data_IF_555468989015
#
_entry.id   IF_555468989015
#
_cell.length_a   1.000
_cell.length_b   1.000
_cell.length_c   1.000
_cell.angle_alpha   90.00
_cell.angle_beta   90.00
_cell.angle_gamma   90.00
#
_symmetry.space_group_name_H-M   'P 1'
#
loop_
_entity.id
_entity.type
_entity.pdbx_description
1 polymer ?
#
# COMPACT_ATOMS: atom_id res chain seq x y z
N UNK A 1 -17.41 4.18 12.16
CA UNK A 1 -16.72 3.05 12.51
C UNK A 1 -15.61 3.15 13.83
N UNK A 2 -16.33 2.64 14.77
CA UNK A 2 -15.06 2.80 15.85
C UNK A 2 -13.53 1.69 15.20
N UNK A 3 -12.29 2.19 15.37
CA UNK A 3 -11.37 1.37 14.84
C UNK A 3 -10.72 -0.03 15.21
N UNK A 4 -11.43 -0.07 16.68
CA UNK A 4 -11.40 -1.69 16.58
C UNK A 4 -12.22 -2.73 16.58
N UNK A 5 -13.13 -2.11 15.46
CA UNK A 5 -14.14 -2.96 14.84
C UNK A 5 -13.80 -3.20 13.34
N UNK A 6 -13.29 -2.02 12.81
CA UNK A 6 -13.09 -1.84 11.59
C UNK A 6 -11.93 -2.47 11.26
N UNK A 7 -10.87 -2.88 11.94
CA UNK A 7 -9.42 -3.83 11.78
C UNK A 7 -10.16 -5.50 11.41
N UNK A 8 -10.53 -5.63 12.84
CA UNK A 8 -11.07 -6.98 12.52
C UNK A 8 -11.80 -7.27 11.26
N UNK A 9 -12.94 -6.02 10.76
CA UNK A 9 -14.20 -7.01 9.84
C UNK A 9 -12.85 -6.55 8.39
N UNK A 10 -11.99 -5.60 8.22
CA UNK A 10 -11.04 -5.06 7.21
C UNK A 10 -9.80 -6.21 6.96
N UNK A 11 -9.59 -7.24 8.06
CA UNK A 11 -9.03 -8.56 8.02
C UNK A 11 -9.76 -9.81 7.45
N UNK A 12 -11.00 -9.87 7.65
CA UNK A 12 -12.31 -11.05 7.11
C UNK A 12 -12.31 -10.70 5.96
N UNK A 13 -12.67 -9.33 5.45
CA UNK A 13 -12.78 -9.21 4.19
C UNK A 13 -11.70 -9.33 3.31
N UNK A 14 -10.31 -8.96 3.68
CA UNK A 14 -9.04 -9.66 3.22
C UNK A 14 -8.76 -11.01 2.81
N UNK A 15 -9.19 -11.83 4.15
CA UNK A 15 -9.22 -13.47 3.76
C UNK A 15 -10.53 -14.06 3.31
N UNK A 16 -11.70 -13.45 3.19
CA UNK A 16 -12.39 -13.65 2.02
C UNK A 16 -12.39 -13.35 0.83
N UNK A 17 -11.99 -11.98 0.64
CA UNK A 17 -11.56 -11.88 -0.92
C UNK A 17 -10.39 -12.35 -1.83
N UNK A 18 -9.74 -13.11 -0.96
CA UNK A 18 -8.12 -13.67 -1.93
C UNK A 18 -8.18 -15.00 -1.29
N UNK A 19 -9.67 -15.81 -0.49
CA UNK A 19 -9.91 -16.92 -0.17
C UNK A 19 -9.53 -18.32 -1.42
N UNK A 20 -10.39 -18.14 -2.50
CA UNK A 20 -9.79 -18.70 -3.49
C UNK A 20 -8.42 -18.34 -3.90
N UNK A 21 -7.77 -17.87 -4.06
CA UNK A 21 -6.61 -17.33 -4.83
C UNK A 21 -5.87 -18.08 -3.93
N UNK A 22 -6.05 -18.26 -2.84
CA UNK A 22 -4.62 -19.39 -1.67
C UNK A 22 -4.30 -20.65 -2.35
N UNK A 23 -5.16 -21.63 -3.17
CA UNK A 23 -4.83 -22.32 -4.05
C UNK A 23 -4.25 -22.74 -5.10
N UNK A 24 -3.71 -21.42 -5.97
CA UNK A 24 -3.15 -21.03 -6.73
C UNK A 24 -2.21 -20.91 -6.68
N UNK A 25 -0.81 -21.61 -7.22
CA UNK A 25 0.50 -21.62 -7.43
C UNK A 25 1.09 -20.37 -8.04
N UNK A 26 2.20 -20.03 -7.39
CA UNK A 26 2.90 -18.42 -7.12
C UNK A 26 1.62 -17.66 -6.98
N UNK A 27 0.84 -17.57 -5.81
CA UNK A 27 -0.08 -16.55 -5.53
C UNK A 27 0.38 -15.83 -4.43
N UNK A 28 0.50 -14.71 -3.81
CA UNK A 28 0.71 -14.21 -2.36
C UNK A 28 0.21 -15.57 -1.73
N UNK A 29 0.53 -16.07 -0.23
CA UNK A 29 -0.15 -17.03 0.18
C UNK A 29 -0.29 -15.79 1.52
N UNK A 30 -1.92 -15.68 1.93
CA UNK A 30 -2.04 -14.93 2.97
C UNK A 30 -2.30 -15.33 4.15
N UNK A 31 -1.40 -14.84 5.37
CA UNK A 31 -1.32 -15.61 6.80
C UNK A 31 -1.13 -14.84 7.97
N UNK A 32 -2.59 -14.52 7.86
CA UNK A 32 -2.48 -13.19 9.52
C UNK A 32 -1.63 -13.63 10.87
N UNK A 33 -1.60 -15.33 11.04
CA UNK A 33 -1.35 -15.71 11.99
C UNK A 33 -0.11 -16.01 12.61
N UNK A 34 0.69 -16.34 10.95
CA UNK A 34 2.21 -16.26 11.74
C UNK A 34 3.11 -15.21 10.89
N UNK A 35 2.43 -14.60 10.01
CA UNK A 35 3.50 -13.55 9.27
C UNK A 35 3.11 -11.94 9.17
N UNK A 36 4.03 -11.28 9.49
CA UNK A 36 3.19 -9.63 9.56
C UNK A 36 2.59 -9.03 7.88
N UNK A 37 1.64 -8.72 8.12
CA UNK A 37 0.81 -8.43 6.45
C UNK A 37 0.35 -7.03 6.58
N UNK A 38 0.53 -6.12 5.44
CA UNK A 38 -0.01 -4.88 5.01
C UNK A 38 -0.96 -5.06 4.66
N UNK A 39 -1.62 -3.68 4.80
CA UNK A 39 -2.90 -3.70 4.24
C UNK A 39 -3.32 -1.99 4.19
N UNK A 40 -3.14 -1.78 2.75
CA UNK A 40 -3.84 0.04 2.04
C UNK A 40 -5.01 0.20 1.91
N UNK A 41 -5.55 0.77 2.55
CA UNK A 41 -6.98 1.34 1.98
C UNK A 41 -6.87 2.86 1.45
N UNK A 42 -7.70 3.19 0.39
CA UNK A 42 -7.81 4.26 -0.13
C UNK A 42 -8.71 5.04 0.08
N UNK A 43 -8.58 6.56 0.77
CA UNK A 43 -9.45 7.46 1.26
C UNK A 43 -10.58 7.03 2.04
N UNK A 44 -9.32 7.06 3.02
CA UNK A 44 -10.08 6.54 4.43
C UNK A 44 -9.34 8.10 5.61
N UNK A 45 -9.79 7.90 6.62
CA UNK A 45 -9.06 8.76 7.55
C UNK A 45 -9.76 8.24 9.36
N UNK A 46 -8.40 8.38 10.20
CA UNK A 46 -8.59 7.69 11.51
C UNK A 46 -8.31 9.18 12.39
N UNK A 47 -9.98 9.05 12.51
CA UNK A 47 -9.76 10.64 13.90
C UNK A 47 -10.93 10.28 15.24
N UNK A 48 -10.34 10.58 16.36
CA UNK A 48 -10.97 10.85 17.76
C UNK A 48 -11.65 9.21 17.95
N UNK A 49 -10.33 7.86 17.41
CA UNK A 49 -11.02 6.42 17.00
C UNK A 49 -12.16 5.72 16.15
N UNK A 50 -12.28 7.03 15.27
CA UNK A 50 -13.05 6.48 14.44
C UNK A 50 -12.64 6.44 13.12
N UNK A 51 -13.07 5.69 12.20
CA UNK A 51 -12.39 5.25 10.91
C UNK A 51 -13.83 6.12 9.71
N UNK A 52 -13.80 6.59 9.10
CA UNK A 52 -14.43 7.92 7.92
C UNK A 52 -14.21 7.39 6.74
N UNK A 53 -14.80 7.89 5.38
CA UNK A 53 -14.45 7.86 4.07
C UNK A 53 -14.28 9.58 4.20
N UNK A 54 -13.23 9.76 3.88
CA UNK A 54 -12.12 11.01 3.04
C UNK A 54 -12.94 11.66 1.80
N UNK A 55 -12.27 12.84 1.16
CA UNK A 55 -12.47 13.07 -0.46
C UNK A 55 -12.06 11.90 -1.35
N UNK A 56 -11.11 11.25 -1.10
CA UNK A 56 -9.73 10.28 -2.09
C UNK A 56 -9.20 11.58 -2.67
N UNK A 57 -9.38 12.98 -2.38
CA UNK A 57 -8.38 14.09 -3.34
C UNK A 57 -6.86 13.46 -3.70
N UNK A 58 -6.68 13.86 -5.33
CA UNK A 58 -5.55 13.60 -5.85
C UNK A 58 -4.32 14.21 -5.65
N UNK A 59 -3.39 13.74 -5.24
CA UNK A 59 -2.13 15.00 -4.54
C UNK A 59 -1.97 14.91 -3.06
N UNK A 60 -2.73 14.49 -2.51
CA UNK A 60 -2.83 14.14 -0.97
C UNK A 60 -2.41 12.63 -0.12
N UNK A 61 -2.07 12.87 0.68
CA UNK A 61 -1.69 11.79 1.92
C UNK A 61 -2.87 11.79 2.52
N UNK A 62 -3.76 10.93 1.73
CA UNK A 62 -4.92 10.54 2.43
C UNK A 62 -5.91 9.36 2.17
N UNK A 63 -4.85 8.67 2.69
CA UNK A 63 -4.87 7.05 2.15
C UNK A 63 -4.38 6.50 3.76
N UNK A 64 -4.68 4.96 4.27
CA UNK A 64 -4.12 4.68 5.21
C UNK A 64 -3.39 3.46 4.80
N UNK A 65 -2.17 3.04 5.33
CA UNK A 65 -1.48 1.82 5.33
C UNK A 65 -1.49 1.37 6.99
N UNK A 66 -2.41 0.06 7.35
CA UNK A 66 -2.01 -0.45 8.21
C UNK A 66 -0.71 -1.95 7.67
N UNK A 67 -0.31 -1.90 8.82
CA UNK A 67 0.61 -3.48 9.56
C UNK A 67 0.21 -3.77 10.67
N UNK A 68 -0.60 -5.22 10.14
CA UNK A 68 -1.32 -6.26 10.89
C UNK A 68 0.00 -7.09 11.37
N UNK A 69 0.04 -7.26 12.67
CA UNK A 69 1.19 -8.29 13.46
C UNK A 69 0.12 -9.69 13.58
N UNK A 70 1.42 -10.81 13.29
CA UNK A 70 1.12 -12.34 13.24
C UNK A 70 0.22 -12.20 14.55
N UNK A 71 -1.23 -12.76 14.31
CA UNK A 71 -2.01 -13.42 15.19
C UNK A 71 -3.32 -12.49 14.57
N UNK A 72 -3.22 -11.20 14.13
CA UNK A 72 -4.13 -10.59 14.10
C UNK A 72 -5.37 -9.71 14.93
N UNK A 73 -4.22 -9.68 16.03
CA UNK A 73 -5.09 -8.75 17.09
C UNK A 73 -4.70 -7.86 17.78
N UNK A 74 -3.35 -7.03 17.27
CA UNK A 74 -2.84 -6.11 16.99
C UNK A 74 -2.28 -5.64 15.49
N UNK A 75 -2.17 -4.25 15.66
CA UNK A 75 -1.87 -3.56 14.58
C UNK A 75 -1.40 -1.92 14.72
N UNK A 76 -0.66 -1.57 13.74
CA UNK A 76 -0.24 -0.13 12.92
C UNK A 76 -0.77 0.37 12.27
N UNK A 77 -1.11 1.71 12.22
CA UNK A 77 -1.67 2.40 10.89
C UNK A 77 -0.57 3.65 10.93
N UNK A 78 -0.84 4.44 9.92
CA UNK A 78 -0.53 5.44 9.15
C UNK A 78 -0.84 6.17 8.20
N UNK A 79 -0.57 7.24 7.98
CA UNK A 79 -1.17 8.02 6.91
C UNK A 79 -0.28 7.99 5.45
N UNK A 80 -0.56 7.82 4.53
CA UNK A 80 0.25 7.10 2.87
C UNK A 80 -0.58 7.70 2.23
N UNK A 81 -0.11 8.09 1.16
CA UNK A 81 -0.83 7.82 -0.15
C UNK A 81 -0.59 6.81 -0.87
N UNK A 82 -1.55 5.75 -1.91
CA UNK A 82 -1.29 5.09 -2.63
C UNK A 82 -1.62 5.38 -4.18
N UNK A 83 -1.91 6.95 -4.08
CA UNK A 83 -1.92 7.61 -5.77
C UNK A 83 -0.55 7.98 -5.79
N UNK A 84 -0.52 8.33 -7.45
CA UNK A 84 0.61 8.89 -7.99
C UNK A 84 0.50 10.82 -7.31
N UNK A 85 1.45 11.37 -6.89
CA UNK A 85 1.25 12.69 -7.22
C UNK A 85 1.22 13.90 -8.31
N UNK A 86 1.10 14.72 -8.43
CA UNK A 86 0.53 15.74 -9.66
C UNK A 86 1.79 16.12 -9.87
N UNK A 87 2.27 16.07 -11.38
CA UNK A 87 3.53 16.55 -11.54
C UNK A 87 3.42 17.11 -13.00
N UNK A 88 4.29 17.48 -13.44
CA UNK A 88 4.42 18.35 -14.69
C UNK A 88 5.11 17.22 -16.15
N UNK A 89 4.14 17.25 -17.47
CA UNK A 89 5.03 15.96 -17.92
C UNK A 89 6.37 16.05 -18.36
N UNK A 90 7.16 17.29 -18.00
CA UNK A 90 8.83 17.31 -18.78
C UNK A 90 9.14 16.52 -17.22
N UNK A 91 8.60 16.45 -15.72
CA UNK A 91 8.57 15.58 -15.17
C UNK A 91 8.84 14.48 -15.18
N UNK A 92 7.93 13.58 -15.77
CA UNK A 92 7.21 12.62 -16.03
C UNK A 92 8.22 11.87 -17.07
N UNK A 93 8.63 12.74 -17.94
CA UNK A 93 9.82 12.29 -19.17
C UNK A 93 11.25 12.33 -18.53
N UNK A 94 11.72 13.14 -17.32
CA UNK A 94 12.88 12.78 -16.65
C UNK A 94 12.74 11.82 -16.02
N UNK A 95 11.74 11.25 -15.61
CA UNK A 95 11.93 9.92 -15.01
C UNK A 95 11.67 8.96 -15.93
N UNK A 96 12.02 8.77 -17.08
CA UNK A 96 11.15 7.94 -18.29
C UNK A 96 10.15 7.56 -18.46
N UNK A 97 8.92 8.07 -17.82
CA UNK A 97 7.58 7.73 -17.66
C UNK A 97 6.64 8.51 -19.04
N UNK A 98 6.47 7.62 -19.49
CA UNK A 98 6.01 7.93 -21.00
C UNK A 98 4.17 7.95 -21.39
N UNK A 99 3.72 7.19 -20.51
CA UNK A 99 2.55 6.66 -20.85
C UNK A 99 1.49 7.24 -19.43
N UNK A 100 2.02 8.07 -18.78
CA UNK A 100 1.84 8.76 -17.10
C UNK A 100 1.59 8.06 -16.39
N UNK A 101 1.29 8.34 -15.14
CA UNK A 101 1.13 8.32 -13.83
C UNK A 101 0.37 7.26 -13.65
N UNK A 102 1.44 6.21 -12.91
CA UNK A 102 0.73 4.96 -12.82
C UNK A 102 -0.08 4.86 -11.37
N UNK A 103 -1.45 4.16 -11.36
CA UNK A 103 -2.02 3.56 -9.88
C UNK A 103 -2.22 2.15 -9.82
N UNK A 104 -1.79 1.67 -8.57
CA UNK A 104 -2.05 0.61 -8.08
C UNK A 104 -3.43 -0.20 -8.00
N UNK A 105 -3.75 -0.98 -9.33
CA UNK A 105 -5.33 -1.42 -8.69
C UNK A 105 -5.31 -2.65 -7.50
N UNK A 106 -6.67 -2.46 -7.07
CA UNK A 106 -7.04 -3.57 -6.11
C UNK A 106 -6.28 -4.64 -6.29
N UNK A 107 -5.92 -5.53 -5.07
CA UNK A 107 -5.18 -6.65 -5.45
C UNK A 107 -4.30 -7.04 -4.00
N UNK A 108 -3.66 -8.21 -4.07
CA UNK A 108 -3.06 -8.88 -3.04
C UNK A 108 -1.59 -8.93 -3.86
N UNK A 109 -0.13 -8.59 -3.31
CA UNK A 109 1.02 -8.25 -3.68
C UNK A 109 1.88 -8.98 -2.92
N UNK A 110 3.17 -9.06 -3.29
CA UNK A 110 4.14 -9.25 -2.15
C UNK A 110 5.49 -7.81 -2.49
N UNK A 111 5.91 -7.75 -1.25
CA UNK A 111 6.96 -6.90 -1.04
C UNK A 111 7.93 -7.58 -0.01
N UNK A 112 9.13 -6.51 -0.34
CA UNK A 112 10.29 -7.20 0.75
C UNK A 112 11.47 -6.01 1.09
N UNK A 113 11.80 -6.25 2.18
CA UNK A 113 12.64 -5.15 2.45
C UNK A 113 13.68 -5.31 1.10
N UNK A 114 14.24 -3.80 0.89
CA UNK A 114 14.84 -3.26 -0.49
C UNK A 114 15.51 -1.77 0.07
N UNK A 115 15.66 -1.33 -1.09
CA UNK A 115 16.31 0.43 -1.24
C UNK A 115 15.85 1.06 -2.43
N UNK A 116 15.49 2.31 -1.50
CA UNK A 116 14.96 2.77 -2.55
C UNK A 116 15.59 4.59 -3.00
N UNK A 117 16.50 4.94 -3.56
CA UNK A 117 17.20 5.73 -3.60
C UNK A 117 18.25 5.78 -2.76
N UNK A 118 18.87 4.35 -2.19
CA UNK A 118 19.57 4.35 -1.09
C UNK A 118 19.27 4.61 0.26
N UNK A 119 18.00 4.71 0.88
CA UNK A 119 16.96 4.43 1.81
C UNK A 119 16.27 2.78 1.89
N UNK A 120 16.10 2.10 3.23
CA UNK A 120 15.51 1.10 3.46
C UNK A 120 14.15 1.45 2.86
N UNK A 121 13.38 0.71 2.33
CA UNK A 121 12.43 0.57 2.05
C UNK A 121 11.41 -1.24 2.28
N UNK A 122 10.00 -0.81 1.34
CA UNK A 122 9.64 -1.97 0.54
C UNK A 122 9.94 -1.95 -0.77
N UNK A 123 10.48 -3.23 -1.07
CA UNK A 123 10.33 -3.20 -2.71
C UNK A 123 9.37 -4.20 -3.33
N UNK A 124 8.98 -4.08 -4.63
CA UNK A 124 8.01 -5.37 -5.17
C UNK A 124 9.07 -6.47 -5.37
N UNK A 125 7.87 -7.60 -4.37
CA UNK A 125 8.35 -9.05 -4.44
C UNK A 125 7.50 -9.99 -5.95
N UNK A 126 6.62 -9.13 -5.93
CA UNK A 126 5.53 -9.73 -6.80
C UNK A 126 5.28 -8.99 -8.36
N UNK A 127 4.64 -9.30 -9.30
CA UNK A 127 3.86 -8.53 -10.31
C UNK A 127 2.91 -7.51 -9.39
N UNK A 128 2.97 -6.52 -10.00
CA UNK A 128 1.68 -5.83 -9.27
C UNK A 128 1.03 -5.55 -11.10
N UNK A 129 -0.03 -5.07 -10.38
CA UNK A 129 -1.06 -4.60 -11.53
C UNK A 129 -1.65 -3.20 -11.87
N UNK A 130 -1.68 -2.69 -12.88
CA UNK A 130 -1.80 -0.94 -12.35
C UNK A 130 -1.86 -0.54 -14.00
N UNK A 131 -2.73 0.58 -13.43
CA UNK A 131 -3.06 1.59 -14.63
C UNK A 131 -2.31 2.66 -15.24
N UNK A 132 -2.09 3.25 -16.09
CA UNK A 132 -1.53 4.84 -16.45
C UNK A 132 -2.44 5.87 -17.08
N UNK A 133 -2.38 6.65 -16.25
CA UNK A 133 -3.10 8.08 -16.69
C UNK A 133 -2.76 8.31 -18.18
N UNK A 134 -2.61 7.82 -19.40
CA UNK A 134 -2.58 8.78 -20.66
C UNK A 134 -2.50 9.61 -21.57
N UNK A 135 -4.12 10.11 -21.00
CA UNK A 135 -5.03 11.54 -21.31
C UNK A 135 -4.52 12.47 -20.13
N UNK A 136 -4.45 11.88 -18.86
CA UNK A 136 -3.72 13.40 -17.55
C UNK A 136 -5.22 13.74 -17.02
N UNK A 137 -5.92 13.09 -17.32
CA UNK A 137 -7.16 13.75 -16.55
C UNK A 137 -7.14 13.07 -15.15
N UNK A 138 -6.21 12.43 -14.30
CA UNK A 138 -5.94 11.78 -13.40
C UNK A 138 -7.03 11.00 -12.62
N UNK A 139 -8.44 10.47 -13.74
CA UNK A 139 -9.12 9.77 -13.32
C UNK A 139 -8.69 8.34 -13.58
N UNK A 140 -8.67 7.84 -12.72
CA UNK A 140 -7.66 6.09 -13.25
C UNK A 140 -9.20 5.25 -13.39
N UNK A 141 -9.58 4.45 -14.62
CA UNK A 141 -10.32 3.96 -14.91
C UNK A 141 -10.43 3.02 -15.58
N UNK A 142 -11.87 1.98 -16.63
CA UNK A 142 -11.74 1.05 -17.19
C UNK A 142 -11.03 1.74 -18.61
N UNK A 143 -10.81 2.41 -18.86
CA UNK A 143 -10.06 2.84 -20.42
C UNK A 143 -9.29 2.95 -20.10
N UNK A 144 -8.23 3.57 -18.94
CA UNK A 144 -6.77 3.40 -19.03
C UNK A 144 -6.36 2.11 -19.17
N UNK A 145 -5.04 2.01 -19.73
CA UNK A 145 -4.31 0.36 -20.49
C UNK A 145 -3.86 -0.28 -18.88
N UNK A 146 -4.77 -1.85 -18.64
CA UNK A 146 -4.17 -2.52 -17.49
C UNK A 146 -2.85 -2.86 -18.00
N UNK A 147 -1.75 -2.76 -17.49
CA UNK A 147 0.03 -3.05 -16.92
C UNK A 147 -0.07 -4.46 -16.25
N UNK A 148 0.48 -5.34 -16.04
CA UNK A 148 1.36 -6.10 -15.10
C UNK A 148 3.14 -6.32 -15.16
N UNK A 149 3.59 -6.01 -14.09
CA UNK A 149 4.89 -6.37 -13.98
C UNK A 149 5.74 -5.51 -12.66
N UNK A 150 7.00 -5.46 -13.15
CA UNK A 150 7.81 -5.16 -11.70
C UNK A 150 8.24 -3.67 -12.76
N UNK A 151 8.03 -2.32 -11.78
CA UNK A 151 8.35 -1.40 -12.14
C UNK A 151 8.89 -0.26 -11.76
N UNK A 152 8.84 -0.58 -10.18
CA UNK A 152 9.65 0.37 -9.02
C UNK A 152 9.02 0.29 -8.27
N UNK A 153 7.51 0.28 -7.99
CA UNK A 153 6.85 0.68 -6.86
C UNK A 153 7.01 -0.03 -5.43
N UNK A 154 7.20 0.94 -5.07
CA UNK A 154 8.03 0.48 -3.85
C UNK A 154 6.53 1.09 -2.73
N UNK A 155 7.03 0.88 -1.42
CA UNK A 155 6.48 1.70 0.10
C UNK A 155 7.36 2.48 0.61
N UNK A 156 7.73 3.41 0.67
CA UNK A 156 8.48 4.01 1.44
C UNK A 156 8.45 5.15 1.80
N UNK A 157 9.18 6.16 2.44
CA UNK A 157 8.81 7.58 3.50
C UNK A 157 8.82 8.74 2.13
N UNK A 158 8.77 9.94 2.51
CA UNK A 158 8.58 11.02 1.52
C UNK A 158 10.21 11.42 2.45
N UNK A 159 10.43 12.19 1.13
CA UNK A 159 11.90 12.36 1.13
C UNK A 159 12.00 13.88 2.04
N UNK A 160 11.19 14.51 2.11
CA UNK A 160 10.70 16.03 2.86
C UNK A 160 9.61 15.88 3.60
N UNK A 161 9.56 16.78 4.49
CA UNK A 161 7.57 16.99 5.29
C UNK A 161 7.15 18.11 4.19
N UNK A 162 6.33 17.48 3.92
CA UNK A 162 5.09 18.51 2.82
C UNK A 162 3.75 17.47 2.98
N UNK A 163 2.47 18.45 2.40
CA UNK A 163 1.55 18.38 2.74
C UNK A 163 0.80 17.55 1.69
N UNK A 164 1.62 17.81 0.18
CA UNK A 164 1.11 17.09 -1.28
C UNK A 164 2.03 16.51 -1.72
N UNK A 165 1.55 15.69 -2.65
CA UNK A 165 2.52 14.49 -2.83
C UNK A 165 3.57 14.38 -4.16
N UNK A 166 3.54 15.00 -4.79
CA UNK A 166 4.27 15.37 -5.97
C UNK A 166 4.73 14.37 -6.35
N UNK A 167 6.26 14.54 -6.96
CA UNK A 167 7.32 13.69 -7.18
C UNK A 167 7.54 12.96 -6.53
N UNK A 168 6.80 12.93 -4.53
CA UNK A 168 7.04 11.89 -3.80
C UNK A 168 6.71 9.93 -4.50
N UNK A 169 5.50 10.25 -5.02
CA UNK A 169 4.76 9.16 -5.86
C UNK A 169 4.50 9.24 -7.40
N UNK A 170 5.23 8.47 -7.78
CA UNK A 170 4.63 8.83 -8.96
C UNK A 170 4.12 7.27 -9.68
N UNK A 171 3.67 6.59 -8.50
CA UNK A 171 2.89 5.25 -8.02
C UNK A 171 2.84 4.32 -6.96
N UNK A 172 4.35 4.94 -6.09
CA UNK A 172 4.60 4.26 -5.18
C UNK A 172 3.28 4.51 -4.32
N UNK A 173 3.28 3.91 -2.88
CA UNK A 173 2.69 3.95 -1.63
C UNK A 173 3.55 4.79 -0.84
N UNK A 174 3.64 5.91 -0.34
CA UNK A 174 4.56 6.39 0.25
C UNK A 174 3.84 7.21 1.96
N UNK A 175 4.55 7.03 2.46
CA UNK A 175 4.10 7.91 3.76
C UNK A 175 4.59 9.36 4.27
N UNK A 176 3.52 10.04 4.57
CA UNK A 176 3.46 11.65 5.16
C UNK A 176 4.63 11.63 5.93
N UNK A 177 5.17 10.53 6.59
CA UNK A 177 6.70 10.80 7.59
C UNK A 177 8.08 10.27 6.35
N UNK A 178 8.60 11.08 6.80
CA UNK A 178 10.14 11.23 6.23
C UNK A 178 10.63 10.24 6.65
N UNK A 179 12.24 10.19 5.84
CA UNK A 179 13.08 8.81 6.17
C UNK A 179 13.15 8.63 7.32
N UNK A 180 13.93 9.56 8.62
CA UNK A 180 14.67 10.11 9.58
C UNK A 180 12.97 9.90 11.09
N UNK A 181 11.75 9.81 10.37
CA UNK A 181 10.61 10.19 11.21
C UNK A 181 10.54 9.16 11.94
N UNK A 182 10.31 8.99 13.17
CA UNK A 182 10.01 7.67 14.42
C UNK A 182 8.97 6.75 13.72
N UNK A 183 7.93 7.39 12.78
CA UNK A 183 6.92 6.62 12.43
C UNK A 183 7.43 5.32 11.78
N UNK A 184 8.38 6.05 10.65
CA UNK A 184 9.07 5.24 9.78
C UNK A 184 9.75 4.37 9.98
N UNK A 185 10.34 4.76 10.88
CA UNK A 185 11.88 4.06 11.40
C UNK A 185 10.78 2.55 12.05
N UNK A 186 9.85 3.14 13.49
CA UNK A 186 9.03 2.07 13.64
C UNK A 186 8.96 0.96 12.56
N UNK A 187 7.76 1.06 11.75
CA UNK A 187 7.52 0.53 10.74
C UNK A 187 8.91 -0.35 10.19
N UNK A 188 9.56 0.28 9.80
CA UNK A 188 10.71 -0.70 9.27
C UNK A 188 11.81 -1.44 9.92
N UNK A 189 11.84 -1.09 11.02
CA UNK A 189 12.75 -2.04 11.92
C UNK A 189 11.84 -3.21 12.35
N UNK A 190 10.88 -3.25 12.57
CA UNK A 190 9.74 -4.10 12.66
C UNK A 190 9.77 -5.35 11.59
N UNK A 191 9.95 -4.85 10.33
CA UNK A 191 9.49 -5.71 9.01
C UNK A 191 11.41 -6.22 8.93
N UNK A 192 11.83 -5.62 8.94
CA UNK A 192 13.65 -5.77 9.12
C UNK A 192 13.74 -6.87 10.34
N UNK A 193 13.25 -6.61 11.59
CA UNK A 193 13.26 -8.19 12.10
C UNK A 193 12.31 -9.22 11.86
N UNK A 194 10.58 -9.27 11.09
CA UNK A 194 10.30 -10.14 10.60
C UNK A 194 10.70 -10.66 9.82
N UNK A 195 12.01 -10.18 8.44
CA UNK A 195 12.39 -10.50 7.38
C UNK A 195 13.54 -11.36 7.58
N UNK A 196 14.52 -11.22 8.44
CA UNK A 196 15.60 -11.71 9.20
C UNK A 196 14.76 -13.87 10.10
N UNK A 197 14.09 -13.25 10.41
CA UNK A 197 12.92 -14.44 11.14
C UNK A 197 12.42 -15.42 10.15
N UNK A 198 11.92 -14.63 8.81
CA UNK A 198 11.08 -15.24 7.82
C UNK A 198 12.39 -16.36 7.00
N UNK A 199 13.78 -15.63 6.77
CA UNK A 199 14.83 -15.98 6.06
C UNK A 199 15.15 -17.11 7.08
N UNK A 200 15.48 -17.50 8.18
CA UNK A 200 15.61 -18.04 9.03
C UNK A 200 15.15 -19.40 8.78
N UNK A 201 13.80 -19.24 9.07
CA UNK A 201 13.09 -20.41 8.70
C UNK A 201 12.86 -20.78 7.05
N UNK A 202 13.10 -19.86 6.18
CA UNK A 202 12.76 -20.46 4.74
C UNK A 202 13.50 -19.48 4.03
N UNK A 203 14.87 -19.93 3.89
CA UNK A 203 15.99 -19.19 2.97
C UNK A 203 15.41 -18.57 1.66
N UNK A 204 14.06 -18.68 1.26
CA UNK A 204 13.40 -18.18 0.00
C UNK A 204 12.02 -17.41 0.95
N UNK A 205 12.22 -17.16 1.95
CA UNK A 205 11.28 -16.31 2.10
C UNK A 205 10.82 -14.94 1.08
N UNK A 206 9.52 -14.96 0.40
CA UNK A 206 9.45 -14.44 -0.87
C UNK A 206 8.59 -12.96 -0.46
N UNK A 207 8.94 -12.57 0.90
CA UNK A 207 8.54 -11.41 1.33
C UNK A 207 7.16 -11.36 2.27
N UNK A 208 6.43 -10.06 2.39
CA UNK A 208 5.15 -10.07 2.69
C UNK A 208 4.09 -9.17 1.97
N UNK A 209 2.58 -10.14 2.41
CA UNK A 209 1.72 -9.70 1.89
C UNK A 209 1.64 -8.16 1.79
N UNK A 210 0.66 -7.65 0.49
CA UNK A 210 0.34 -6.43 0.62
C UNK A 210 -0.91 -6.44 0.23
N UNK A 211 -1.73 -6.15 0.60
CA UNK A 211 -3.54 -5.78 0.10
C UNK A 211 -3.56 -4.66 -0.03
N UNK A 212 -4.20 -4.19 -1.26
CA UNK A 212 -4.37 -3.09 -1.09
C UNK A 212 -5.79 -2.84 -1.71
N UNK A 213 -6.85 -1.85 -1.49
CA UNK A 213 -8.54 -1.99 -1.24
C UNK A 213 -8.65 -0.26 -2.00
N UNK A 214 -9.62 -0.35 -2.37
CA UNK A 214 -10.14 1.33 -3.17
C UNK A 214 -10.74 1.65 -1.80
N UNK A 215 -11.49 3.06 -1.84
CA UNK A 215 -11.92 3.91 -0.95
C UNK A 215 -13.93 3.13 -0.74
N UNK A 216 -14.35 2.29 -1.92
CA UNK A 216 -15.44 1.85 -2.10
C UNK A 216 -15.63 0.13 -1.74
N UNK A 217 -14.14 -0.22 -1.59
CA UNK A 217 -14.40 -1.28 -0.76
C UNK A 217 -14.50 -1.33 0.99
N UNK A 218 -13.38 0.07 1.89
CA UNK A 218 -13.64 0.10 2.96
C UNK A 218 -15.30 0.94 2.85
N UNK A 219 -15.99 1.17 2.14
CA UNK A 219 -16.96 1.90 2.23
C UNK A 219 -18.36 1.01 2.59
N UNK A 220 -17.99 -0.44 2.11
CA UNK A 220 -18.61 -1.89 2.20
C UNK A 220 -18.89 -1.79 3.97
N UNK A 221 -17.30 -2.17 3.98
CA UNK A 221 -17.06 -2.42 5.56
C UNK A 221 -17.74 -1.52 6.49
N UNK A 222 -17.70 0.12 6.69
CA UNK A 222 -17.98 0.90 7.50
C UNK A 222 -19.89 0.89 7.54
N UNK A 223 -20.28 0.97 6.32
CA UNK A 223 -21.81 0.74 6.12
C UNK A 223 -22.54 -0.55 6.45
N UNK A 224 -21.51 -1.96 6.03
CA UNK A 224 -22.59 -3.21 6.83
C UNK A 224 -22.51 -3.70 8.28
N UNK A 225 -21.79 -2.40 9.25
CA UNK A 225 -21.86 -2.65 10.26
C UNK A 225 -22.37 -0.59 10.88
N UNK A 226 -23.23 -0.34 10.43
CA UNK A 226 -23.41 0.97 10.54
C UNK A 226 -25.03 1.01 11.18
#
# INVERSE_FOLDING_TARGET
>A
MEYEYFIPALIEETKIRYQSNQERKNFPRLDFENNHVLIGVRGISIENNKVFLNDDRFDRFNDVLFNIYPGGKTWGSRVVTMDPGKVTKETLLKYGITNGEARVEEGLYLVKIGLHHGHIAFNQASHFFFRRDANGDHVWNNLDPLYKGYIGINIHAQGMEKDYVGVSSLGCTVTRAYWNHPEWLSLISVFQGAELNGLEKDPKFPGFCYALFNQDSAKNILESNS
#
